data_IF_783004772742
#
_entry.id   IF_783004772742
#
_cell.length_a   1.000
_cell.length_b   1.000
_cell.length_c   1.000
_cell.angle_alpha   90.00
_cell.angle_beta   90.00
_cell.angle_gamma   90.00
#
_symmetry.space_group_name_H-M   'P 1'
#
loop_
_entity.id
_entity.type
_entity.pdbx_description
1 polymer ?
#
# COMPACT_ATOMS: atom_id res chain seq x y z
N UNK A 1 7.03 -0.92 3.37
CA UNK A 1 6.58 0.20 2.48
C UNK A 1 7.01 -0.09 1.39
N UNK A 2 7.92 0.83 0.98
CA UNK A 2 8.77 0.68 -0.06
C UNK A 2 8.87 -0.69 -0.74
N UNK A 3 9.27 -1.86 0.02
CA UNK A 3 9.46 -2.85 -0.68
C UNK A 3 8.26 -3.71 -1.08
N UNK A 4 6.89 -3.10 -0.30
CA UNK A 4 5.53 -3.86 -0.85
C UNK A 4 5.19 -3.07 -1.78
N UNK A 5 5.12 -1.83 -1.95
CA UNK A 5 4.88 -0.84 -3.42
C UNK A 5 5.61 -1.61 -4.28
N UNK A 6 7.37 -2.34 -4.84
CA UNK A 6 8.47 -2.34 -5.34
C UNK A 6 7.58 -4.02 -6.01
N UNK A 7 6.69 -5.13 -4.60
CA UNK A 7 6.23 -5.52 -5.08
C UNK A 7 5.27 -6.59 -5.83
N UNK A 8 4.73 -4.83 -5.39
CA UNK A 8 3.27 -4.83 -6.18
C UNK A 8 3.31 -4.11 -8.05
N UNK A 9 3.99 -3.51 -8.02
CA UNK A 9 4.62 -2.33 -9.10
C UNK A 9 5.30 -4.13 -9.85
N UNK A 10 5.69 -4.98 -9.50
CA UNK A 10 6.64 -6.04 -10.21
C UNK A 10 5.08 -7.30 -10.58
N UNK A 11 4.41 -6.93 -9.81
CA UNK A 11 3.21 -8.20 -9.75
C UNK A 11 2.30 -7.72 -10.57
N UNK A 12 2.17 -6.56 -10.97
CA UNK A 12 1.85 -5.54 -12.42
C UNK A 12 2.57 -5.87 -13.69
N UNK A 13 3.73 -6.03 -13.70
CA UNK A 13 4.46 -6.20 -14.88
C UNK A 13 4.95 -4.70 -15.21
N UNK A 14 4.89 -3.52 -14.21
CA UNK A 14 5.07 -2.28 -14.72
C UNK A 14 6.62 -1.79 -14.13
N UNK A 15 6.94 -0.61 -14.94
CA UNK A 15 8.11 -0.37 -14.86
C UNK A 15 8.31 0.88 -14.15
N UNK A 16 8.95 1.78 -13.68
CA UNK A 16 9.12 2.74 -12.96
C UNK A 16 8.80 4.05 -14.01
N UNK A 17 8.86 3.46 -14.92
CA UNK A 17 8.55 5.25 -15.99
C UNK A 17 7.04 4.94 -16.24
N UNK A 18 6.55 3.68 -16.20
CA UNK A 18 4.31 3.22 -16.50
C UNK A 18 4.06 4.16 -15.54
N UNK A 19 4.27 3.72 -14.34
CA UNK A 19 4.02 3.96 -12.82
C UNK A 19 4.43 5.66 -12.46
N UNK A 20 5.38 6.64 -13.19
CA UNK A 20 5.35 7.57 -13.44
C UNK A 20 4.32 8.26 -14.17
N UNK A 21 3.70 7.60 -15.74
CA UNK A 21 3.05 7.67 -16.44
C UNK A 21 1.57 8.14 -15.60
N UNK A 22 1.30 7.11 -14.81
CA UNK A 22 -0.20 6.89 -13.64
C UNK A 22 -0.40 8.02 -12.80
N UNK A 23 1.22 8.32 -12.00
CA UNK A 23 1.36 9.61 -11.13
C UNK A 23 1.91 10.81 -11.11
N UNK A 24 2.91 10.61 -11.49
CA UNK A 24 3.62 12.01 -12.22
C UNK A 24 4.78 11.75 -11.14
N UNK A 25 5.20 10.83 -10.63
CA UNK A 25 5.75 10.81 -9.92
C UNK A 25 7.40 10.23 -10.61
N UNK A 26 8.04 11.29 -9.98
CA UNK A 26 9.61 10.90 -10.77
C UNK A 26 10.74 9.67 -10.69
N UNK A 27 10.68 8.65 -11.89
CA UNK A 27 11.83 7.73 -11.31
C UNK A 27 12.57 7.17 -10.58
N UNK A 28 13.10 8.28 -10.23
CA UNK A 28 13.88 9.06 -9.13
C UNK A 28 13.09 8.67 -7.86
N UNK A 29 12.07 9.29 -7.54
CA UNK A 29 11.73 9.15 -6.12
C UNK A 29 11.11 7.95 -5.93
N UNK A 30 10.40 7.36 -6.95
CA UNK A 30 10.02 6.25 -6.91
C UNK A 30 11.03 4.83 -6.65
N UNK A 31 12.50 5.07 -7.15
CA UNK A 31 13.38 4.09 -6.93
C UNK A 31 13.96 4.34 -5.75
N UNK A 32 14.04 6.01 -4.77
CA UNK A 32 14.41 6.20 -3.61
C UNK A 32 13.23 5.16 -2.76
N UNK A 33 11.92 5.71 -2.50
CA UNK A 33 11.01 4.93 -2.10
C UNK A 33 10.91 3.77 -2.05
N UNK A 34 10.81 2.98 -2.99
CA UNK A 34 10.80 1.41 -3.38
C UNK A 34 12.19 0.81 -2.85
N UNK A 35 13.64 1.64 -2.46
CA UNK A 35 14.32 1.13 -1.61
C UNK A 35 14.58 1.65 -0.18
N UNK A 36 13.25 1.87 0.51
CA UNK A 36 13.03 2.59 1.45
C UNK A 36 13.17 3.40 2.23
N UNK A 37 13.30 4.91 1.40
CA UNK A 37 13.62 6.00 1.91
C UNK A 37 13.10 6.54 3.08
N UNK A 38 13.93 6.83 4.12
CA UNK A 38 13.25 6.87 5.41
C UNK A 38 12.41 8.20 5.87
N UNK A 39 12.59 9.30 4.85
CA UNK A 39 11.40 10.92 5.46
C UNK A 39 11.15 10.83 3.46
N UNK A 40 10.34 9.60 3.18
CA UNK A 40 9.49 10.23 1.77
C UNK A 40 8.44 10.37 2.13
N UNK A 41 8.38 12.13 1.38
CA UNK A 41 7.01 12.67 1.58
C UNK A 41 5.81 11.91 1.25
N UNK A 42 4.69 11.95 2.34
CA UNK A 42 3.68 11.07 2.49
C UNK A 42 2.87 11.10 1.51
N UNK A 43 2.68 12.52 0.93
CA UNK A 43 1.71 12.48 -0.24
C UNK A 43 2.08 11.92 -1.43
N UNK A 44 3.10 12.01 -2.00
CA UNK A 44 3.83 11.46 -2.43
C UNK A 44 3.59 10.12 -2.50
N UNK A 45 3.54 9.50 -1.14
CA UNK A 45 3.88 8.07 -1.01
C UNK A 45 2.39 7.70 -1.17
N UNK A 46 1.01 8.57 -0.93
CA UNK A 46 -0.07 8.35 -1.53
C UNK A 46 0.11 8.18 -2.68
N UNK A 47 0.42 9.18 -3.48
CA UNK A 47 -0.20 9.45 -5.11
C UNK A 47 0.17 7.64 -5.54
N UNK A 48 1.53 7.29 -5.26
CA UNK A 48 2.33 6.11 -5.14
C UNK A 48 1.53 4.60 -5.26
N UNK A 49 0.83 4.78 -3.96
CA UNK A 49 -0.28 3.73 -3.53
C UNK A 49 -1.34 3.95 -4.65
N UNK A 50 -1.97 5.19 -4.96
CA UNK A 50 -3.26 5.22 -5.52
C UNK A 50 -3.11 4.76 -6.80
N UNK A 51 -2.03 5.25 -7.26
CA UNK A 51 -1.04 4.26 -8.78
C UNK A 51 -1.15 2.88 -9.18
N UNK A 52 -0.93 2.55 -7.87
CA UNK A 52 -0.64 0.55 -7.80
C UNK A 52 -1.90 0.27 -7.92
N UNK A 53 -3.14 0.61 -6.98
CA UNK A 53 -4.39 0.73 -6.55
C UNK A 53 -4.08 0.04 -5.37
N UNK A 54 -3.22 0.70 -4.87
CA UNK A 54 -3.36 -0.05 -3.23
C UNK A 54 -4.18 0.49 -2.08
N UNK A 55 -4.68 0.10 -1.03
CA UNK A 55 -5.14 0.69 0.15
C UNK A 55 -3.73 0.66 1.67
N UNK A 56 -3.75 2.20 2.28
CA UNK A 56 -3.26 2.02 3.48
C UNK A 56 -4.47 2.25 4.54
N UNK A 57 -4.23 1.13 5.69
CA UNK A 57 -4.98 1.34 6.85
C UNK A 57 -4.05 1.79 7.75
N UNK A 58 -4.83 2.78 8.64
CA UNK A 58 -3.25 2.94 9.77
C UNK A 58 -4.56 3.02 10.86
N UNK A 59 -3.67 2.22 11.91
CA UNK A 59 -4.27 2.10 13.53
C UNK A 59 -3.83 2.28 14.57
N UNK A 60 -4.36 2.70 15.71
CA UNK A 60 -3.57 2.72 16.66
C UNK A 60 -2.63 1.47 17.18
N UNK A 61 -1.07 1.53 18.22
CA UNK A 61 -0.13 0.78 18.32
C UNK A 61 -1.18 -0.34 19.29
N UNK A 62 -1.12 -1.73 18.62
CA UNK A 62 -1.46 -2.91 19.62
C UNK A 62 -2.71 -3.31 18.80
N UNK A 63 -3.58 -2.05 17.95
CA UNK A 63 -5.29 -3.10 17.47
C UNK A 63 -5.08 -3.70 16.32
N UNK A 64 -3.60 -3.12 15.53
CA UNK A 64 -3.58 -4.44 14.09
C UNK A 64 -3.81 -5.94 14.67
N UNK A 65 -3.22 -6.60 16.06
CA UNK A 65 -2.74 -7.76 16.20
C UNK A 65 -4.00 -8.06 16.70
N UNK A 66 -4.77 -7.07 17.62
CA UNK A 66 -6.23 -6.96 18.38
C UNK A 66 -7.11 -7.54 17.22
N UNK A 67 -6.99 -6.72 15.78
CA UNK A 67 -7.90 -7.14 15.59
C UNK A 67 -7.88 -8.12 14.08
N UNK A 68 -6.84 -8.67 13.92
CA UNK A 68 -6.16 -9.73 13.08
C UNK A 68 -6.82 -10.78 14.01
N UNK A 69 -6.35 -11.27 15.00
CA UNK A 69 -6.66 -11.87 16.43
C UNK A 69 -8.78 -12.07 15.93
N UNK A 70 -9.44 -11.36 15.86
CA UNK A 70 -10.54 -11.03 15.41
C UNK A 70 -11.01 -11.77 14.58
N UNK A 71 -10.42 -11.85 12.68
CA UNK A 71 -10.25 -11.91 11.95
C UNK A 71 -9.78 -13.46 11.69
N UNK A 72 -9.26 -14.02 12.59
CA UNK A 72 -9.27 -15.40 12.80
C UNK A 72 -10.47 -16.04 12.56
N UNK A 73 -11.39 -15.59 13.88
CA UNK A 73 -12.48 -16.18 14.37
C UNK A 73 -13.74 -15.44 13.66
N UNK A 74 -13.32 -15.05 12.54
CA UNK A 74 -14.51 -14.70 11.69
C UNK A 74 -14.99 -16.09 10.33
N UNK A 75 -15.98 -16.43 10.13
CA UNK A 75 -16.49 -17.23 9.34
C UNK A 75 -16.27 -16.67 8.00
N UNK A 76 -15.44 -17.71 7.14
CA UNK A 76 -15.11 -17.07 6.00
C UNK A 76 -16.31 -16.31 5.07
N UNK A 77 -16.86 -16.83 4.76
CA UNK A 77 -18.34 -16.24 4.16
C UNK A 77 -18.74 -14.88 4.67
N UNK A 78 -18.14 -14.28 5.58
CA UNK A 78 -17.77 -12.71 6.16
C UNK A 78 -16.64 -11.86 5.50
N UNK A 79 -15.36 -12.62 4.49
CA UNK A 79 -14.48 -11.44 5.01
C UNK A 79 -14.17 -10.83 4.21
N UNK A 80 -14.92 -10.08 3.26
CA UNK A 80 -14.89 -9.11 2.30
C UNK A 80 -16.13 -8.33 1.90
N UNK A 81 -16.78 -7.74 3.13
CA UNK A 81 -17.89 -7.00 3.08
C UNK A 81 -17.11 -5.40 3.14
N UNK A 82 -17.41 -4.43 2.57
CA UNK A 82 -17.00 -3.06 2.22
C UNK A 82 -17.75 -2.28 3.18
N UNK A 83 -18.50 -2.68 3.92
CA UNK A 83 -19.04 -2.38 5.58
C UNK A 83 -18.17 -2.50 6.67
N UNK A 84 -17.34 -2.77 7.06
CA UNK A 84 -16.56 -3.11 8.41
C UNK A 84 -15.58 -2.02 8.49
N UNK A 85 -15.18 -1.02 7.31
CA UNK A 85 -14.43 -0.15 7.64
C UNK A 85 -14.96 1.11 7.10
N UNK A 86 -16.20 1.51 8.00
CA UNK A 86 -17.17 2.79 7.71
C UNK A 86 -17.41 3.05 9.26
#
# INVERSE_FOLDING_TARGET
>A
MGQLVRQERKRQDLTMDEVYSASGLTTRFLSEFERGKPNASLGRVMDALQALGLEMLVLPRGDAERLLAAWRQIPANHRFSSEVIK
#
